data_IF_188150735078
#
_entry.id   IF_188150735078
#
_cell.length_a   1.000
_cell.length_b   1.000
_cell.length_c   1.000
_cell.angle_alpha   90.00
_cell.angle_beta   90.00
_cell.angle_gamma   90.00
#
_symmetry.space_group_name_H-M   'P 1'
#
loop_
_entity.id
_entity.type
_entity.pdbx_description
1 polymer ?
#
# COMPACT_ATOMS: atom_id res chain seq x y z
N UNK A 1 20.04 28.34 -32.31
CA UNK A 1 19.18 26.78 -32.10
C UNK A 1 18.25 27.27 -31.33
N UNK A 2 17.12 26.43 -31.79
CA UNK A 2 15.84 26.90 -31.19
C UNK A 2 15.73 25.88 -29.90
N UNK A 3 15.23 26.47 -29.25
CA UNK A 3 15.35 25.54 -27.72
C UNK A 3 13.56 24.13 -27.80
N UNK A 4 13.52 23.34 -28.05
CA UNK A 4 12.58 22.20 -28.16
C UNK A 4 12.37 21.68 -26.72
N UNK A 5 12.29 22.73 -26.34
CA UNK A 5 11.29 22.48 -24.82
C UNK A 5 9.82 22.53 -25.37
N UNK A 6 9.57 21.05 -26.11
CA UNK A 6 8.40 20.82 -26.59
C UNK A 6 7.47 20.69 -25.17
N UNK A 7 6.13 21.41 -24.84
CA UNK A 7 5.80 20.85 -23.33
C UNK A 7 5.56 20.04 -23.56
N UNK A 8 5.84 19.23 -22.74
CA UNK A 8 5.50 17.87 -22.26
C UNK A 8 4.34 17.29 -21.39
N UNK A 9 3.48 18.45 -21.24
CA UNK A 9 2.18 18.28 -20.38
C UNK A 9 1.02 17.89 -21.42
N UNK A 10 0.77 16.75 -20.44
CA UNK A 10 -0.76 15.66 -21.12
C UNK A 10 -0.52 14.87 -22.18
N UNK A 11 0.98 14.33 -22.20
CA UNK A 11 1.81 13.24 -23.14
C UNK A 11 1.30 11.92 -22.09
N UNK A 12 0.49 10.98 -22.36
CA UNK A 12 1.06 9.73 -21.69
C UNK A 12 1.99 8.92 -21.91
N UNK A 13 2.58 9.16 -20.50
CA UNK A 13 3.81 8.01 -20.66
C UNK A 13 4.27 6.77 -21.16
N UNK A 14 5.36 5.82 -21.80
CA UNK A 14 5.31 5.01 -22.11
C UNK A 14 5.10 4.29 -21.27
N UNK A 15 5.39 3.98 -19.80
CA UNK A 15 5.14 3.32 -19.03
C UNK A 15 3.57 3.09 -18.75
N UNK A 16 2.42 4.12 -19.40
CA UNK A 16 0.95 4.09 -18.93
C UNK A 16 0.62 3.47 -20.34
N UNK A 17 1.24 3.23 -21.17
CA UNK A 17 0.89 2.89 -22.41
C UNK A 17 1.51 1.09 -22.42
N UNK A 18 1.99 0.67 -21.22
CA UNK A 18 2.52 -0.65 -21.73
C UNK A 18 1.19 -1.90 -21.12
N UNK A 19 1.77 -3.07 -22.24
CA UNK A 19 0.67 -3.76 -21.71
C UNK A 19 0.81 -4.19 -20.58
N UNK A 20 -0.82 -4.50 -19.77
CA UNK A 20 -1.30 -4.93 -18.67
C UNK A 20 -0.55 -5.83 -17.55
N UNK A 21 0.10 -6.52 -18.55
CA UNK A 21 0.81 -7.65 -18.06
C UNK A 21 2.23 -7.53 -17.78
N UNK A 22 3.01 -6.67 -18.61
CA UNK A 22 4.22 -5.98 -18.15
C UNK A 22 3.96 -4.96 -17.27
N UNK A 23 3.06 -3.95 -17.23
CA UNK A 23 3.16 -3.02 -16.32
C UNK A 23 3.12 -3.86 -14.85
N UNK A 24 2.26 -4.48 -14.46
CA UNK A 24 2.34 -5.48 -13.26
C UNK A 24 3.59 -5.88 -13.07
N UNK A 25 4.35 -6.77 -14.00
CA UNK A 25 5.74 -7.23 -13.50
C UNK A 25 6.53 -6.16 -12.91
N UNK A 26 6.29 -4.92 -13.95
CA UNK A 26 7.67 -3.72 -13.48
C UNK A 26 6.85 -3.35 -12.19
N UNK A 27 5.70 -2.91 -11.60
CA UNK A 27 5.19 -2.74 -10.45
C UNK A 27 5.49 -3.33 -9.38
N UNK A 28 5.27 -4.93 -9.51
CA UNK A 28 5.95 -5.91 -8.45
C UNK A 28 7.33 -5.62 -7.96
N UNK A 29 8.11 -5.53 -9.14
CA UNK A 29 9.38 -5.63 -9.20
C UNK A 29 10.02 -4.03 -8.42
N UNK A 30 9.28 -2.89 -9.00
CA UNK A 30 9.90 -1.70 -8.18
C UNK A 30 9.30 -1.68 -6.63
N UNK A 31 8.52 -2.24 -6.55
CA UNK A 31 7.46 -2.18 -4.83
C UNK A 31 8.83 -3.22 -3.98
N UNK A 32 8.79 -4.49 -4.71
CA UNK A 32 9.87 -5.73 -3.84
C UNK A 32 10.95 -5.06 -3.48
N UNK A 33 11.75 -4.03 -4.02
CA UNK A 33 13.33 -3.42 -3.66
C UNK A 33 13.86 -4.55 -3.69
N UNK A 34 13.89 -5.62 -4.40
CA UNK A 34 14.83 -6.48 -4.60
C UNK A 34 15.76 -6.66 -5.93
N UNK A 35 15.49 -6.05 -6.87
CA UNK A 35 16.06 -5.58 -7.98
C UNK A 35 16.61 -4.24 -8.12
N UNK A 36 17.89 -4.13 -8.59
CA UNK A 36 18.29 -2.59 -9.02
C UNK A 36 17.77 -2.02 -10.01
N UNK A 37 17.35 -0.97 -10.53
CA UNK A 37 17.42 -0.15 -11.43
C UNK A 37 17.31 -0.62 -12.45
N UNK A 38 18.72 -1.25 -13.04
CA UNK A 38 19.57 -1.44 -14.06
C UNK A 38 19.26 -2.63 -14.26
N UNK A 39 19.18 -3.40 -13.43
CA UNK A 39 18.31 -4.71 -13.83
C UNK A 39 16.73 -5.00 -14.09
N UNK A 40 16.26 -4.21 -13.49
CA UNK A 40 14.37 -3.75 -14.17
C UNK A 40 14.66 -3.55 -14.98
N UNK A 41 15.40 -2.60 -15.22
CA UNK A 41 14.93 -2.03 -16.50
C UNK A 41 15.50 -2.43 -18.04
N UNK A 42 16.48 -3.76 -18.18
CA UNK A 42 17.01 -4.47 -18.66
C UNK A 42 15.90 -5.53 -18.82
N UNK A 43 15.09 -6.15 -17.93
CA UNK A 43 14.27 -7.63 -17.68
C UNK A 43 12.66 -7.04 -18.15
N UNK A 44 12.23 -5.73 -18.18
CA UNK A 44 11.77 -4.71 -18.43
C UNK A 44 11.46 -4.81 -19.93
N UNK A 45 12.70 -4.14 -20.77
CA UNK A 45 12.96 -3.93 -21.83
C UNK A 45 12.96 -5.15 -22.81
N UNK A 46 13.60 -5.99 -22.48
CA UNK A 46 13.45 -7.25 -23.16
C UNK A 46 11.79 -7.91 -22.97
N UNK A 47 11.25 -8.00 -21.69
CA UNK A 47 9.67 -8.51 -22.42
C UNK A 47 8.97 -7.62 -23.02
N UNK A 48 9.47 -6.44 -23.31
CA UNK A 48 8.55 -5.11 -24.31
C UNK A 48 9.34 -5.44 -25.61
N UNK A 49 10.49 -6.02 -25.95
CA UNK A 49 10.67 -6.39 -27.00
C UNK A 49 10.22 -7.51 -27.44
N UNK A 50 9.74 -8.78 -26.65
CA UNK A 50 9.34 -9.74 -27.19
C UNK A 50 7.70 -9.80 -27.21
N UNK A 51 7.31 -9.17 -26.43
CA UNK A 51 6.03 -8.56 -26.62
C UNK A 51 5.72 -8.01 -27.80
N UNK A 52 6.89 -7.24 -28.76
CA UNK A 52 6.52 -6.68 -30.18
C UNK A 52 5.83 -5.41 -29.76
N UNK A 53 6.61 -4.41 -28.50
CA UNK A 53 6.08 -3.13 -28.43
C UNK A 53 7.40 -2.42 -28.79
N UNK A 54 8.42 -2.62 -29.04
CA UNK A 54 9.66 -2.17 -29.37
C UNK A 54 9.75 -0.54 -29.12
N UNK A 55 8.55 0.47 -29.76
CA UNK A 55 8.40 1.37 -29.84
C UNK A 55 8.28 2.33 -27.86
N UNK A 56 7.92 1.14 -26.88
CA UNK A 56 7.55 1.58 -25.50
C UNK A 56 8.84 1.37 -25.01
N UNK A 57 9.87 1.06 -25.42
CA UNK A 57 11.25 0.75 -24.55
C UNK A 57 11.42 1.88 -23.82
N UNK A 58 11.53 1.78 -22.29
CA UNK A 58 11.86 2.60 -21.23
C UNK A 58 12.95 3.10 -21.23
N UNK A 59 13.25 4.39 -20.91
CA UNK A 59 14.95 4.99 -20.45
C UNK A 59 15.07 4.67 -18.91
N UNK A 60 16.09 4.86 -18.64
CA UNK A 60 16.59 5.07 -17.29
C UNK A 60 16.17 6.61 -16.49
N UNK A 61 15.70 7.23 -16.97
CA UNK A 61 15.02 8.61 -16.49
C UNK A 61 13.83 8.42 -16.34
N UNK A 62 13.44 7.43 -17.38
CA UNK A 62 11.66 7.36 -17.00
C UNK A 62 10.93 6.19 -16.20
N UNK A 63 12.16 5.46 -16.01
CA UNK A 63 11.51 4.57 -15.07
C UNK A 63 12.09 4.53 -13.20
N UNK A 64 13.21 5.77 -13.45
CA UNK A 64 13.65 6.29 -11.90
C UNK A 64 12.31 7.48 -11.96
N UNK A 65 11.50 8.35 -12.17
CA UNK A 65 10.60 8.47 -12.16
C UNK A 65 9.36 8.34 -12.07
N UNK A 66 8.91 6.89 -12.52
CA UNK A 66 7.94 6.25 -12.28
C UNK A 66 7.93 5.32 -10.75
N UNK A 67 9.30 5.29 -10.45
CA UNK A 67 9.83 4.51 -9.47
C UNK A 67 9.33 5.58 -8.30
N UNK A 68 10.19 6.51 -8.37
CA UNK A 68 9.59 7.91 -7.25
C UNK A 68 7.64 7.84 -7.10
N UNK A 69 7.22 7.86 -8.10
CA UNK A 69 5.43 8.35 -8.26
C UNK A 69 5.43 6.96 -7.48
N UNK A 70 5.24 5.45 -8.13
CA UNK A 70 4.99 4.38 -7.16
C UNK A 70 5.36 4.19 -6.25
N UNK A 71 6.56 4.13 -5.68
CA UNK A 71 6.44 4.03 -4.17
C UNK A 71 5.74 5.30 -3.47
N UNK A 72 5.74 6.47 -3.74
CA UNK A 72 5.10 7.35 -3.37
C UNK A 72 3.63 6.90 -2.98
N UNK A 73 2.71 6.94 -4.24
CA UNK A 73 1.78 6.12 -3.93
C UNK A 73 1.31 5.27 -3.06
N UNK A 74 1.85 4.01 -3.18
CA UNK A 74 2.29 2.96 -2.19
C UNK A 74 2.21 3.11 -0.69
N UNK A 75 2.80 4.21 -0.83
CA UNK A 75 3.61 4.65 0.81
C UNK A 75 1.79 5.45 1.24
N UNK A 76 1.24 6.12 0.57
CA UNK A 76 0.34 6.88 0.89
C UNK A 76 -1.06 6.11 1.07
N UNK A 77 -1.19 4.49 0.16
CA UNK A 77 -1.75 3.83 0.84
C UNK A 77 -1.69 3.03 1.85
N UNK A 78 -0.39 2.48 2.13
CA UNK A 78 -0.08 2.01 3.43
C UNK A 78 -0.66 3.09 4.75
N UNK A 79 -0.39 4.07 4.49
CA UNK A 79 -0.62 5.04 5.90
C UNK A 79 -1.99 4.83 6.00
N UNK A 80 -2.92 5.39 4.98
CA UNK A 80 -4.62 4.97 5.14
C UNK A 80 -4.88 3.37 5.41
N UNK A 81 -4.20 2.99 4.94
CA UNK A 81 -4.43 1.22 5.29
C UNK A 81 -4.37 0.98 7.09
N UNK A 82 -3.37 1.75 7.40
CA UNK A 82 -2.55 1.53 8.78
C UNK A 82 -3.93 2.41 9.45
N UNK A 83 -3.85 3.93 9.35
CA UNK A 83 -5.21 4.62 9.84
C UNK A 83 -6.14 3.90 10.13
N UNK A 84 -7.15 3.33 9.34
CA UNK A 84 -8.20 2.63 9.19
C UNK A 84 -8.34 1.90 9.99
N UNK A 85 -6.92 0.67 10.19
CA UNK A 85 -6.76 -0.40 11.14
C UNK A 85 -7.11 0.06 12.53
N UNK A 86 -5.68 1.37 12.93
CA UNK A 86 -5.16 1.71 14.11
C UNK A 86 -7.18 2.32 14.81
N UNK A 87 -7.85 2.95 13.56
CA UNK A 87 -9.14 3.30 14.15
C UNK A 87 -10.30 2.20 14.72
N UNK A 88 -10.43 0.79 13.43
CA UNK A 88 -10.68 -0.26 14.26
C UNK A 88 -10.42 -0.59 15.47
N UNK A 89 -8.59 -0.73 15.77
CA UNK A 89 -8.32 -1.49 17.08
C UNK A 89 -9.06 -0.45 18.13
N UNK A 90 -8.54 0.72 18.32
CA UNK A 90 -9.08 1.72 19.16
C UNK A 90 -10.77 1.28 19.63
N UNK A 91 -11.65 0.73 18.63
CA UNK A 91 -12.65 0.95 18.29
C UNK A 91 -13.01 -0.63 19.41
N UNK A 92 -12.04 -1.52 19.18
CA UNK A 92 -12.50 -2.56 20.22
C UNK A 92 -11.48 -2.95 21.17
N UNK A 93 -10.91 -1.91 21.60
CA UNK A 93 -10.02 -1.57 22.97
C UNK A 93 -11.07 -1.24 23.56
N UNK A 94 -12.09 0.02 23.46
CA UNK A 94 -13.27 0.57 24.34
C UNK A 94 -14.30 -0.11 24.10
N UNK A 95 -14.39 -0.96 23.89
CA UNK A 95 -15.06 -2.08 23.63
C UNK A 95 -14.37 -3.22 24.84
N UNK A 96 -13.98 -3.99 24.68
CA UNK A 96 -12.98 -4.51 25.86
C UNK A 96 -13.30 -4.10 27.19
N UNK A 97 -12.51 -2.92 26.99
CA UNK A 97 -12.72 -2.17 28.59
C UNK A 97 -14.21 -1.97 28.80
N UNK A 98 -14.91 -1.82 28.39
CA UNK A 98 -16.84 -1.47 28.58
C UNK A 98 -17.02 -3.31 29.27
N UNK A 99 -16.65 -4.67 28.50
CA UNK A 99 -16.67 -5.42 28.82
C UNK A 99 -16.11 -5.86 29.75
N UNK A 100 -14.84 -5.23 30.09
CA UNK A 100 -14.07 -5.18 31.75
C UNK A 100 -15.31 -4.95 32.54
N UNK A 101 -15.43 -3.52 32.62
CA UNK A 101 -15.99 -2.74 33.62
C UNK A 101 -17.63 -3.89 33.60
N UNK A 102 -18.10 -4.39 32.88
CA UNK A 102 -19.17 -4.97 33.52
C UNK A 102 -18.79 -6.31 33.90
N UNK A 103 -17.92 -7.27 33.73
CA UNK A 103 -17.40 -8.48 34.34
C UNK A 103 -16.97 -7.94 35.73
N UNK A 104 -16.37 -6.81 36.33
CA UNK A 104 -16.57 -6.53 37.41
C UNK A 104 -17.42 -5.90 37.81
N UNK A 105 -18.43 -5.51 37.71
CA UNK A 105 -20.02 -5.16 38.64
C UNK A 105 -20.65 -6.53 38.81
N UNK A 106 -20.48 -7.53 37.51
CA UNK A 106 -21.22 -8.77 37.66
C UNK A 106 -20.81 -9.41 38.93
N UNK A 107 -19.14 -9.69 39.16
CA UNK A 107 -18.38 -9.85 40.56
C UNK A 107 -18.96 -9.39 41.12
N UNK A 108 -19.03 -7.91 41.71
CA UNK A 108 -19.48 -7.51 42.93
C UNK A 108 -20.68 -7.97 43.70
N UNK A 109 -21.72 -8.10 42.21
CA UNK A 109 -23.33 -8.19 42.45
C UNK A 109 -22.96 -9.74 43.37
N UNK A 110 -22.35 -10.59 42.40
CA UNK A 110 -22.24 -12.13 42.66
C UNK A 110 -22.24 -12.01 44.46
N UNK A 111 -20.85 -10.93 44.59
CA UNK A 111 -20.35 -11.23 46.11
C UNK A 111 -21.35 -10.69 46.98
N UNK A 112 -22.27 -9.69 46.40
CA UNK A 112 -23.54 -9.35 47.41
C UNK A 112 -24.28 -10.12 47.67
N UNK A 113 -24.67 -11.15 46.73
CA UNK A 113 -25.53 -12.06 46.51
C UNK A 113 -25.21 -13.21 47.74
N UNK A 114 -23.85 -13.51 47.64
CA UNK A 114 -23.75 -14.72 48.18
C UNK A 114 -23.23 -14.45 49.63
N UNK A 115 -22.84 -13.43 50.19
CA UNK A 115 -23.05 -12.88 51.57
C UNK A 115 -24.79 -12.55 52.21
N UNK A 116 -25.93 -12.38 51.49
CA UNK A 116 -27.23 -12.46 51.43
C UNK A 116 -27.49 -13.45 51.76
N UNK A 117 -26.97 -14.83 51.39
CA UNK A 117 -27.87 -16.39 51.26
C UNK A 117 -26.50 -16.85 52.31
N UNK A 118 -25.46 -16.57 52.54
CA UNK A 118 -24.70 -16.88 54.24
C UNK A 118 -24.99 -16.45 55.18
N UNK A 119 -26.10 -15.35 55.16
CA UNK A 119 -26.59 -14.64 56.14
C UNK A 119 -28.27 -15.48 56.61
N UNK A 120 -28.68 -15.70 55.65
CA UNK A 120 -29.93 -16.50 56.08
C UNK A 120 -29.88 -17.97 56.29
#
# INVERSE_FOLDING_TARGET
MENLQKNKRGRLSKIELLPEKIKRKLDKMLISRKYSQTEILNIINQDIVIAGCSELVLSKAGLSRYAISLVNAVSVARKHGEASRRYKHAELHRRLDKLESKIDRLGTRLEQVLEVIEKN
#
